data_IF_810426983719
#
_entry.id   IF_810426983719
#
_cell.length_a   1.000
_cell.length_b   1.000
_cell.length_c   1.000
_cell.angle_alpha   90.00
_cell.angle_beta   90.00
_cell.angle_gamma   90.00
#
_symmetry.space_group_name_H-M   'P 1'
#
loop_
_entity.id
_entity.type
_entity.pdbx_description
1 polymer ?
#
# COMPACT_ATOMS: atom_id res chain seq x y z
N UNK A 1 10.59 -4.36 -0.55
CA UNK A 1 9.14 -4.84 -0.46
C UNK A 1 8.38 -3.61 -0.53
N UNK A 2 8.62 -2.57 1.02
CA UNK A 2 8.19 -1.50 1.38
C UNK A 2 8.06 -0.48 -0.05
N UNK A 3 9.03 -0.43 -0.36
CA UNK A 3 10.01 0.64 -1.59
C UNK A 3 8.38 -0.12 -2.98
N UNK A 4 8.36 -1.42 -3.39
CA UNK A 4 7.34 -1.57 -4.20
C UNK A 4 5.91 -1.81 -4.00
N UNK A 5 5.60 -1.85 -2.93
CA UNK A 5 4.46 -1.59 -2.56
C UNK A 5 3.80 -0.24 -2.35
N UNK A 6 4.44 0.85 -1.56
CA UNK A 6 4.27 2.22 -2.12
C UNK A 6 4.42 2.79 -3.87
N UNK A 7 5.65 2.00 -4.66
CA UNK A 7 4.89 2.09 -6.20
C UNK A 7 4.06 1.39 -6.49
N UNK A 8 3.29 0.69 -6.61
CA UNK A 8 2.29 -0.49 -6.56
C UNK A 8 0.70 0.56 -6.35
N UNK A 9 0.93 1.07 -5.11
CA UNK A 9 -0.09 2.07 -4.59
C UNK A 9 -0.22 3.54 -5.53
N UNK A 10 0.98 3.61 -5.57
CA UNK A 10 0.81 5.57 -6.52
C UNK A 10 0.14 4.89 -7.64
N UNK A 11 0.79 4.16 -8.07
CA UNK A 11 0.59 3.68 -9.57
C UNK A 11 -0.99 3.24 -9.39
N UNK A 12 -1.51 3.14 -8.84
CA UNK A 12 -3.29 2.65 -9.22
C UNK A 12 -4.28 3.64 -8.44
N UNK A 13 -3.30 4.90 -7.41
CA UNK A 13 -4.02 6.11 -6.55
C UNK A 13 -4.01 7.01 -7.36
N UNK A 14 -2.92 7.22 -8.25
CA UNK A 14 -2.14 8.77 -9.06
C UNK A 14 -2.00 9.49 -8.02
N UNK A 15 -1.85 10.83 -8.26
CA UNK A 15 -0.56 11.93 -8.00
C UNK A 15 -0.57 12.23 -6.77
N UNK A 16 -1.83 11.73 -6.04
CA UNK A 16 -2.17 12.24 -4.63
C UNK A 16 -1.79 10.80 -3.36
N UNK A 17 -1.39 9.86 -4.38
CA UNK A 17 -0.64 8.73 -3.72
C UNK A 17 0.37 8.36 -2.96
N UNK A 18 1.53 9.64 -3.12
CA UNK A 18 2.81 10.15 -2.00
C UNK A 18 2.20 10.33 -0.85
N UNK A 19 1.09 11.09 -0.88
CA UNK A 19 0.61 12.11 0.13
C UNK A 19 -0.31 11.09 1.16
N UNK A 20 -1.02 10.17 0.56
CA UNK A 20 -1.75 9.25 0.91
C UNK A 20 -1.53 8.35 2.13
N UNK A 21 -0.24 7.98 0.91
CA UNK A 21 0.92 6.74 1.62
C UNK A 21 1.59 7.13 3.18
N UNK A 22 1.97 8.58 3.04
CA UNK A 22 2.40 8.89 4.16
C UNK A 22 1.91 9.60 5.31
N UNK A 23 0.27 10.00 4.99
CA UNK A 23 -0.86 9.80 5.54
C UNK A 23 -1.34 8.55 6.35
N UNK A 24 -1.50 7.69 5.70
CA UNK A 24 -1.59 6.18 6.44
C UNK A 24 -0.72 5.72 7.22
N UNK A 25 0.78 5.75 6.99
CA UNK A 25 1.70 5.28 7.57
C UNK A 25 1.48 6.30 8.87
N UNK A 26 1.62 7.61 9.19
CA UNK A 26 1.39 7.82 10.26
C UNK A 26 0.09 8.12 11.29
N UNK A 27 -1.05 8.03 10.89
CA UNK A 27 -2.33 7.59 11.42
C UNK A 27 -2.40 6.25 11.97
N UNK A 28 -1.53 5.25 11.31
CA UNK A 28 -1.37 3.97 11.76
C UNK A 28 -0.16 3.95 12.73
N UNK A 29 0.24 4.94 12.89
CA UNK A 29 1.75 4.55 13.98
C UNK A 29 3.07 3.75 13.26
N UNK A 30 2.82 3.97 11.74
CA UNK A 30 4.02 2.93 11.31
C UNK A 30 5.50 3.26 10.76
N UNK A 31 6.39 2.60 11.04
CA UNK A 31 7.21 3.31 10.32
C UNK A 31 7.92 2.43 9.44
N UNK A 32 7.64 3.03 8.11
CA UNK A 32 8.19 2.45 6.62
C UNK A 32 9.91 1.41 6.79
N UNK A 33 10.26 2.32 7.72
CA UNK A 33 11.32 1.44 7.75
C UNK A 33 11.90 0.25 8.56
N UNK A 34 10.87 -0.17 9.35
CA UNK A 34 10.27 -0.91 10.30
C UNK A 34 9.33 -1.75 10.85
N UNK A 35 9.06 -2.16 9.26
CA UNK A 35 7.69 -2.74 9.50
C UNK A 35 8.12 -4.09 9.53
N UNK A 36 7.17 -4.57 10.22
CA UNK A 36 7.39 -6.26 10.67
C UNK A 36 6.19 -6.78 9.54
N UNK A 37 6.34 -8.29 9.83
CA UNK A 37 5.38 -8.90 8.63
C UNK A 37 4.17 -8.39 9.14
N UNK A 38 3.51 -8.48 10.18
CA UNK A 38 2.06 -8.31 10.70
C UNK A 38 2.28 -6.72 10.33
N UNK A 39 2.81 -5.62 10.16
CA UNK A 39 2.89 -4.29 10.21
C UNK A 39 2.63 -4.10 8.48
N UNK A 40 3.49 -4.70 7.89
CA UNK A 40 3.01 -5.11 6.46
C UNK A 40 1.74 -5.55 5.95
N UNK A 41 1.15 -6.73 6.32
CA UNK A 41 0.26 -7.26 6.13
C UNK A 41 -1.36 -6.40 6.09
N UNK A 42 -1.43 -5.51 7.59
CA UNK A 42 -2.23 -4.71 7.91
C UNK A 42 -2.04 -3.64 6.87
N UNK A 43 -1.04 -2.81 6.57
CA UNK A 43 -0.49 -2.16 5.55
C UNK A 43 -0.90 -2.39 4.27
N UNK A 44 -1.48 -3.29 3.75
CA UNK A 44 -1.54 -3.96 2.58
C UNK A 44 -3.58 -3.90 2.86
N UNK A 45 -3.95 -4.27 3.58
CA UNK A 45 -5.36 -4.22 3.26
C UNK A 45 -5.68 -2.94 3.98
N UNK A 46 -4.97 -1.51 4.17
CA UNK A 46 -5.33 -0.47 4.14
C UNK A 46 -5.43 0.13 3.29
N UNK A 47 -4.16 -0.02 2.84
CA UNK A 47 -3.76 0.64 1.36
C UNK A 47 -4.95 0.31 0.27
N UNK A 48 -5.29 -0.77 0.48
CA UNK A 48 -6.46 -1.61 -0.73
C UNK A 48 -7.63 -0.97 -0.19
N UNK A 49 -8.00 -0.93 0.80
CA UNK A 49 -9.43 0.02 1.30
C UNK A 49 -9.71 1.69 0.68
N UNK A 50 -8.19 2.25 0.86
CA UNK A 50 -8.29 3.61 -0.01
C UNK A 50 -8.29 3.28 -1.62
N UNK A 51 -7.59 2.55 -2.17
CA UNK A 51 -8.39 2.64 -3.68
C UNK A 51 -10.01 2.73 -3.93
N UNK A 52 -10.76 3.74 -4.52
CA UNK A 52 -11.85 3.52 -4.58
C UNK A 52 -12.47 2.64 -5.72
N UNK A 53 -11.67 2.33 -6.78
CA UNK A 53 -11.75 2.08 -8.01
C UNK A 53 -11.76 0.38 -8.07
N UNK A 54 -12.82 -0.06 -7.64
CA UNK A 54 -12.14 -1.77 -8.04
C UNK A 54 -11.34 -2.83 -8.74
N UNK A 55 -11.29 -1.85 -9.98
CA UNK A 55 -10.63 -2.35 -10.84
C UNK A 55 -9.32 -2.37 -10.54
N UNK A 56 -9.21 -0.93 -10.20
CA UNK A 56 -7.24 -0.53 -9.79
C UNK A 56 -6.99 -1.23 -8.62
N UNK A 57 -7.68 -1.40 -7.52
CA UNK A 57 -8.18 -2.41 -5.92
C UNK A 57 -7.17 -3.74 -6.16
N UNK A 58 -8.37 -4.36 -7.40
CA UNK A 58 -7.85 -5.75 -7.74
C UNK A 58 -6.17 -5.32 -8.32
N UNK A 59 -6.29 -4.68 -9.63
CA UNK A 59 -4.53 -4.59 -9.89
C UNK A 59 -3.87 -4.60 -8.79
N UNK A 60 -4.03 -3.96 -7.82
CA UNK A 60 -2.98 -3.37 -6.73
C UNK A 60 -2.81 -4.85 -6.14
N UNK A 61 -3.84 -5.21 -5.79
CA UNK A 61 -4.29 -7.08 -4.86
C UNK A 61 -3.10 -7.97 -5.84
N UNK A 62 -3.25 -7.79 -7.14
CA UNK A 62 -1.88 -8.98 -7.87
C UNK A 62 -0.72 -8.24 -7.79
N UNK A 63 -0.63 -7.34 -8.02
CA UNK A 63 1.05 -7.07 -8.05
C UNK A 63 1.14 -7.48 -6.40
N UNK A 64 0.54 -7.33 -5.19
CA UNK A 64 1.35 -7.59 -3.86
C UNK A 64 1.25 -8.81 -4.09
N UNK A 65 0.22 -9.54 -4.60
CA UNK A 65 0.86 -11.20 -4.49
C UNK A 65 1.85 -11.84 -5.46
N UNK A 66 2.30 -11.63 -6.36
CA UNK A 66 3.93 -11.54 -7.18
C UNK A 66 4.66 -10.80 -6.40
N UNK A 67 4.52 -9.81 -5.15
CA UNK A 67 5.66 -8.95 -5.07
C UNK A 67 5.85 -10.59 -3.71
N UNK A 68 4.88 -11.19 -2.86
CA UNK A 68 5.05 -11.71 -2.03
C UNK A 68 5.71 -13.39 -2.30
N UNK A 69 5.55 -13.33 -3.48
CA UNK A 69 6.19 -14.80 -3.98
C UNK A 69 7.64 -14.73 -5.04
#
# INVERSE_FOLDING_TARGET
>A
KVRKLKKFFIEEIGPIGSFLWNRILESNGLDEAKLSKDDFEKLVNILRDEIPDERHRDKFIEKVRRLET
#
